data_IF_846674776957
#
_entry.id   IF_846674776957
#
_cell.length_a   1.000
_cell.length_b   1.000
_cell.length_c   1.000
_cell.angle_alpha   90.00
_cell.angle_beta   90.00
_cell.angle_gamma   90.00
#
_symmetry.space_group_name_H-M   'P 1'
#
loop_
_entity.id
_entity.type
_entity.pdbx_description
1 polymer ?
#
# COMPACT_ATOMS: atom_id res chain seq x y z
N UNK A 1 -9.13 -13.94 2.97
CA UNK A 1 -8.67 -12.91 2.22
C UNK A 1 -9.34 -12.09 1.52
N UNK A 2 -9.51 -10.62 1.88
CA UNK A 2 -10.18 -9.74 1.21
C UNK A 2 -9.33 -9.21 0.18
N UNK A 3 -10.64 -9.04 -0.70
CA UNK A 3 -9.87 -8.77 -2.49
C UNK A 3 -10.15 -7.93 -2.08
N UNK A 4 -9.18 -6.30 -2.21
CA UNK A 4 -9.11 -5.11 -1.84
C UNK A 4 -8.26 -4.31 -2.67
N UNK A 5 -8.97 -2.71 -3.10
CA UNK A 5 -7.80 -1.34 -3.83
C UNK A 5 -7.35 -1.13 -2.25
N UNK A 6 -6.09 -0.65 -2.17
CA UNK A 6 -5.52 0.26 -1.20
C UNK A 6 -4.74 1.25 -2.02
N UNK A 7 -5.12 2.55 -1.25
CA UNK A 7 -4.62 3.83 -1.79
C UNK A 7 -3.37 4.31 -0.99
N UNK A 8 -2.37 4.91 -1.42
CA UNK A 8 -1.17 5.77 -0.41
C UNK A 8 -1.72 6.91 -0.42
N UNK A 9 -2.51 7.65 0.62
CA UNK A 9 -3.35 8.70 0.53
C UNK A 9 -2.21 9.77 0.99
N UNK A 10 -0.99 9.67 1.85
CA UNK A 10 -0.66 10.99 2.37
C UNK A 10 1.20 9.83 2.79
N UNK A 11 2.39 10.90 3.35
CA UNK A 11 2.94 10.56 4.09
C UNK A 11 2.41 10.55 5.46
N UNK A 12 3.12 10.05 6.55
CA UNK A 12 3.07 10.66 7.89
C UNK A 12 3.93 11.91 8.08
N UNK A 13 3.75 12.24 9.22
CA UNK A 13 4.29 14.01 9.59
C UNK A 13 5.93 13.46 9.45
N UNK A 14 6.40 12.38 9.78
CA UNK A 14 7.82 12.02 10.27
C UNK A 14 8.66 10.37 9.75
N UNK A 15 8.39 10.31 8.48
CA UNK A 15 8.24 9.18 7.54
C UNK A 15 9.73 8.51 7.75
N UNK A 16 10.01 7.64 7.95
CA UNK A 16 11.35 6.66 7.67
C UNK A 16 12.58 7.27 6.39
N UNK A 17 11.38 6.75 5.50
CA UNK A 17 11.74 7.41 3.65
C UNK A 17 10.63 7.85 3.26
N UNK A 18 10.46 9.13 3.30
CA UNK A 18 9.49 10.22 2.43
C UNK A 18 8.86 9.61 0.59
N UNK A 19 8.10 9.98 0.38
CA UNK A 19 7.36 9.75 -0.89
C UNK A 19 8.38 10.16 -1.58
N UNK A 20 9.20 9.77 -3.04
CA UNK A 20 9.49 10.62 -4.26
C UNK A 20 8.15 10.82 -4.96
N UNK A 21 8.61 11.93 -5.56
CA UNK A 21 7.50 12.34 -6.85
C UNK A 21 7.59 11.53 -7.85
N UNK A 22 6.19 11.54 -7.99
CA UNK A 22 5.76 9.86 -9.47
C UNK A 22 6.92 10.39 -10.73
N UNK A 23 6.89 11.34 -11.42
CA UNK A 23 8.31 11.06 -12.36
C UNK A 23 9.53 10.84 -11.88
N UNK A 24 9.76 10.97 -10.74
CA UNK A 24 11.19 10.37 -10.02
C UNK A 24 11.57 8.95 -9.44
N UNK A 25 10.36 8.17 -9.57
CA UNK A 25 10.09 6.88 -8.93
C UNK A 25 10.32 5.68 -10.29
N UNK A 26 11.43 4.87 -10.18
CA UNK A 26 11.06 3.46 -11.13
C UNK A 26 10.47 2.88 -10.78
N UNK A 27 9.27 2.24 -11.32
CA UNK A 27 8.74 1.28 -11.09
C UNK A 27 9.00 -0.27 -11.33
N UNK A 28 9.29 -0.98 -10.18
CA UNK A 28 10.28 -2.08 -10.04
C UNK A 28 11.75 -2.02 -10.44
N UNK A 29 12.28 -0.97 -10.17
CA UNK A 29 13.57 -0.73 -10.14
C UNK A 29 14.32 -0.68 -8.58
N UNK A 30 14.93 -2.02 -8.60
CA UNK A 30 15.65 -1.35 -6.76
C UNK A 30 16.88 0.32 -7.16
N UNK A 31 16.60 0.73 -5.82
CA UNK A 31 17.46 1.89 -5.81
C UNK A 31 16.46 3.28 -5.99
N UNK A 32 15.45 3.24 -5.43
CA UNK A 32 14.24 4.09 -5.72
C UNK A 32 14.79 4.86 -4.16
N UNK A 33 15.19 6.17 -4.16
CA UNK A 33 15.87 6.86 -3.34
C UNK A 33 14.33 7.17 -2.23
N UNK A 34 13.73 6.82 -2.18
CA UNK A 34 12.17 6.85 -0.84
C UNK A 34 11.32 5.90 -1.80
N UNK A 35 10.09 5.99 -0.54
CA UNK A 35 9.00 5.23 -0.58
C UNK A 35 8.02 5.56 -1.74
N UNK A 36 7.17 4.50 -2.08
CA UNK A 36 6.19 5.01 -3.55
C UNK A 36 5.68 6.20 -3.26
N UNK A 37 5.00 7.04 -4.29
CA UNK A 37 4.78 7.68 -4.37
C UNK A 37 2.92 8.21 -3.90
N UNK A 38 2.77 9.19 -3.01
CA UNK A 38 1.28 9.65 -2.89
C UNK A 38 0.34 9.47 -4.31
N UNK A 39 -0.68 9.08 -4.11
CA UNK A 39 -1.69 8.78 -5.06
C UNK A 39 -1.25 7.56 -5.62
N UNK A 40 -0.78 6.75 -5.23
CA UNK A 40 -0.11 5.09 -5.73
C UNK A 40 -1.59 4.38 -5.26
N UNK A 41 -1.51 3.36 -5.98
CA UNK A 41 -2.89 2.30 -5.97
C UNK A 41 -2.50 0.85 -6.93
N UNK A 42 -2.79 0.22 -5.62
CA UNK A 42 -2.52 -1.30 -5.08
C UNK A 42 -4.06 -2.22 -5.58
N UNK A 43 -4.32 -2.94 -5.96
CA UNK A 43 -5.21 -3.92 -6.41
C UNK A 43 -4.84 -5.11 -5.96
N UNK A 44 -5.23 -6.16 -5.28
CA UNK A 44 -5.34 -7.52 -4.84
C UNK A 44 -5.45 -8.54 -3.65
N UNK A 45 -5.01 -9.33 -3.38
CA UNK A 45 -5.60 -9.71 -2.04
C UNK A 45 -4.90 -9.67 -0.50
N UNK A 46 -5.70 -9.06 0.01
CA UNK A 46 -4.71 -8.88 1.69
C UNK A 46 -4.49 -9.59 2.76
N UNK A 47 -3.36 -10.31 2.42
CA UNK A 47 -3.01 -11.72 3.26
C UNK A 47 -3.43 -11.70 4.38
N UNK A 48 -3.56 -10.88 5.24
CA UNK A 48 -3.95 -10.29 6.79
C UNK A 48 -4.73 -8.81 7.03
N UNK A 49 -5.75 -8.99 7.79
CA UNK A 49 -5.74 -7.48 8.04
C UNK A 49 -4.73 -7.00 8.88
N UNK A 50 -4.52 -5.74 8.51
CA UNK A 50 -3.23 -4.65 9.12
C UNK A 50 -3.73 -4.76 10.79
N UNK A 51 -2.76 -5.03 11.62
CA UNK A 51 -2.28 -5.00 12.83
C UNK A 51 -0.94 -3.74 13.47
N UNK A 52 -0.93 -3.11 14.40
CA UNK A 52 -0.53 -2.45 14.97
C UNK A 52 1.25 -3.51 15.24
N UNK A 53 2.51 -2.98 14.99
CA UNK A 53 3.44 -3.79 14.70
C UNK A 53 4.24 -4.80 13.82
N UNK A 54 2.88 -4.91 12.89
CA UNK A 54 3.02 -5.90 11.68
C UNK A 54 3.34 -5.40 10.48
N UNK A 55 4.07 -5.67 9.27
CA UNK A 55 3.57 -4.69 8.07
C UNK A 55 2.70 -5.75 6.53
N UNK A 56 1.90 -4.68 6.79
CA UNK A 56 0.54 -5.24 5.69
C UNK A 56 1.05 -5.93 4.47
N UNK A 57 0.65 -6.94 4.39
CA UNK A 57 0.95 -7.84 2.68
C UNK A 57 0.10 -7.97 1.98
N UNK A 58 0.27 -7.39 0.69
CA UNK A 58 -0.96 -7.46 -0.57
C UNK A 58 -0.32 -8.50 -1.53
N UNK A 59 -0.87 -9.48 -1.77
CA UNK A 59 -0.84 -10.48 -2.88
C UNK A 59 -1.17 -9.25 -4.46
N UNK A 60 -0.78 -8.44 -4.85
CA UNK A 60 -0.77 -7.25 -5.92
C UNK A 60 -1.49 -8.15 -7.22
N UNK A 61 -2.28 -7.45 -7.59
CA UNK A 61 -2.38 -8.36 -9.06
C UNK A 61 -2.24 -6.43 -9.72
N UNK A 62 -2.78 -5.97 -9.94
CA UNK A 62 -2.49 -3.98 -10.24
C UNK A 62 -1.90 -3.06 -9.21
N UNK A 63 -1.20 -2.51 -10.15
CA UNK A 63 -0.18 -0.78 -9.28
C UNK A 63 -1.01 -0.16 -10.27
N UNK A 64 -1.33 0.83 -10.25
CA UNK A 64 -1.81 1.80 -10.94
C UNK A 64 -2.77 1.96 -12.13
N UNK A 65 -3.96 0.77 -12.39
CA UNK A 65 -4.70 0.51 -13.15
C UNK A 65 -3.55 -0.92 -14.15
N UNK A 66 -2.62 -1.23 -14.34
CA UNK A 66 -1.26 -1.93 -14.74
C UNK A 66 -1.50 -3.12 -14.25
N UNK A 67 -1.60 -4.24 -14.89
CA UNK A 67 -1.72 -5.13 -14.38
C UNK A 67 -0.03 -5.73 -14.41
N UNK A 68 0.64 -6.01 -12.44
CA UNK A 68 1.74 -6.18 -12.37
C UNK A 68 1.81 -6.75 -11.18
N UNK A 69 1.34 -8.17 -11.21
CA UNK A 69 1.23 -9.34 -10.38
C UNK A 69 3.01 -9.09 -9.00
N UNK A 70 2.77 -9.39 -7.84
CA UNK A 70 4.03 -9.70 -7.12
C UNK A 70 3.36 -9.74 -5.74
N UNK A 71 4.54 -9.47 -4.49
CA UNK A 71 3.64 -9.09 -3.39
C UNK A 71 4.16 -7.52 -3.11
N UNK A 72 3.02 -6.69 -2.66
CA UNK A 72 3.77 -6.07 -1.83
C UNK A 72 3.57 -6.02 -0.30
N UNK A 73 4.97 -5.32 0.35
CA UNK A 73 4.73 -5.40 1.75
C UNK A 73 5.29 -3.95 2.19
N UNK A 74 4.44 -3.55 3.33
CA UNK A 74 5.03 -1.79 3.99
C UNK A 74 5.49 -2.08 4.67
N UNK A 75 5.85 -0.72 5.76
CA UNK A 75 6.35 -1.02 6.57
C UNK A 75 5.85 -1.10 7.96
N UNK A 76 5.98 -1.28 8.84
CA UNK A 76 5.31 -1.63 10.55
C UNK A 76 3.97 -0.51 10.09
N UNK A 77 2.99 -1.11 10.60
CA UNK A 77 1.88 -0.53 10.87
C UNK A 77 2.14 0.25 12.48
N UNK A 78 1.65 1.37 12.83
CA UNK A 78 2.31 2.39 13.70
C UNK A 78 0.59 3.05 14.50
N UNK A 79 -0.47 2.70 13.57
CA UNK A 79 -1.70 3.27 13.87
C UNK A 79 -3.20 2.87 13.19
N UNK A 80 -3.67 2.48 13.27
CA UNK A 80 -5.31 2.06 12.89
C UNK A 80 -6.42 2.80 13.15
N UNK A 81 -6.60 3.95 12.74
CA UNK A 81 -7.69 4.93 12.82
C UNK A 81 -9.17 4.61 12.90
N UNK A 82 -8.90 3.72 11.97
CA UNK A 82 -10.93 3.25 11.96
C UNK A 82 -10.57 1.93 11.02
N UNK A 83 -11.79 1.25 10.46
CA UNK A 83 -12.30 0.32 9.13
C UNK A 83 -11.42 1.18 7.84
N UNK A 84 -10.56 0.09 7.30
CA UNK A 84 -9.98 0.81 5.80
C UNK A 84 -9.32 1.88 6.07
N UNK A 85 -8.52 1.94 7.12
CA UNK A 85 -7.12 2.95 7.10
C UNK A 85 -6.31 2.29 8.17
N UNK A 86 -4.85 2.55 7.55
CA UNK A 86 -3.75 2.21 8.64
C UNK A 86 -2.52 2.83 7.98
N UNK A 87 -1.47 3.48 9.25
CA UNK A 87 -0.69 4.34 8.84
C UNK A 87 0.37 3.17 9.37
N UNK A 88 1.47 3.05 8.53
CA UNK A 88 2.73 2.73 8.77
C UNK A 88 3.61 3.79 8.99
N UNK A 89 5.00 3.06 9.21
CA UNK A 89 5.95 4.40 9.72
C UNK A 89 6.30 5.20 8.18
N UNK A 90 5.83 5.32 7.28
CA UNK A 90 6.34 6.23 5.62
C UNK A 90 4.91 6.55 5.61
N UNK A 91 3.79 5.84 5.88
CA UNK A 91 2.84 6.34 5.24
C UNK A 91 1.12 5.94 5.28
N UNK A 92 0.44 7.11 5.29
CA UNK A 92 -0.66 6.71 5.22
C UNK A 92 -1.65 5.93 4.21
N UNK A 93 -2.78 4.78 4.35
CA UNK A 93 -2.89 4.22 3.50
C UNK A 93 -4.64 4.07 4.16
N UNK A 94 -5.44 4.12 2.88
CA UNK A 94 -6.84 3.59 2.55
C UNK A 94 -6.96 2.32 2.18
N UNK A 95 -7.74 1.41 2.63
CA UNK A 95 -8.56 0.27 1.67
C UNK A 95 -10.25 -0.07 1.57
N UNK A 96 -10.48 -0.20 0.58
CA UNK A 96 -11.82 -0.77 0.20
C UNK A 96 -11.86 -2.21 -0.32
N UNK A 97 -12.51 -2.94 0.33
CA UNK A 97 -12.92 -4.48 -0.20
C UNK A 97 -14.08 -4.04 -1.40
N UNK A 98 -13.38 -4.79 -2.33
CA UNK A 98 -14.22 -5.13 -3.65
C UNK A 98 -14.78 -6.67 -3.11
N UNK A 99 -16.13 -6.61 -3.50
CA UNK A 99 -17.02 -7.01 -3.74
C UNK A 99 -16.46 -8.52 -5.53
N UNK A 100 -15.89 -9.53 -5.15
CA UNK A 100 -15.62 -10.49 -6.19
C UNK A 100 -16.66 -11.40 -6.57
N UNK A 101 -17.60 -11.50 -6.99
CA UNK A 101 -19.05 -12.47 -7.50
C UNK A 101 -18.30 -13.77 -7.88
N UNK A 102 -18.11 -14.36 -7.07
CA UNK A 102 -18.26 -16.13 -7.76
C UNK A 102 -18.46 -16.41 -8.78
N UNK A 103 -17.71 -16.40 -10.22
CA UNK A 103 -18.04 -17.16 -11.17
C UNK A 103 -18.46 -18.66 -11.58
#
# INVERSE_FOLDING_TARGET
>A
MKFVVVYKVADVAAPLSPAVAARDYYYGRPGNAGSMPVEYTLMGWLVLPPAIGEQVRLLRVCRNGVMTPGVFTSTEVIKIPGEGEFHTRNSIYRYEEIAVEPT
#
